data_IF_672376650747
#
_entry.id   IF_672376650747
#
_cell.length_a   1.000
_cell.length_b   1.000
_cell.length_c   1.000
_cell.angle_alpha   90.00
_cell.angle_beta   90.00
_cell.angle_gamma   90.00
#
_symmetry.space_group_name_H-M   'P 1'
#
loop_
_entity.id
_entity.type
_entity.pdbx_description
1 polymer ?
#
# COMPACT_ATOMS: atom_id res chain seq x y z
N UNK A 1 20.65 -7.10 -4.14
CA UNK A 1 20.57 -6.19 -2.94
C UNK A 1 19.19 -6.01 -2.48
N UNK A 2 18.32 -5.40 -3.56
CA UNK A 2 17.02 -5.15 -3.13
C UNK A 2 15.92 -6.81 -2.78
N UNK A 3 16.77 -7.85 -3.51
CA UNK A 3 15.98 -9.52 -3.22
C UNK A 3 16.61 -9.83 -1.95
N UNK A 4 17.80 -9.62 -1.56
CA UNK A 4 18.14 -9.88 -0.50
C UNK A 4 17.93 -9.28 1.12
N UNK A 5 17.45 -8.33 1.19
CA UNK A 5 16.72 -7.16 2.09
C UNK A 5 15.35 -7.96 1.83
N UNK A 6 14.91 -7.88 0.75
CA UNK A 6 13.08 -8.26 0.61
C UNK A 6 13.15 -9.57 1.28
N UNK A 7 13.93 -10.35 1.04
CA UNK A 7 13.74 -11.76 1.70
C UNK A 7 14.48 -11.72 3.32
N UNK A 8 15.22 -10.82 3.50
CA UNK A 8 15.29 -10.49 5.28
C UNK A 8 14.20 -10.37 6.39
N UNK A 9 13.49 -9.11 5.41
CA UNK A 9 12.39 -8.22 5.88
C UNK A 9 11.09 -9.41 5.91
N UNK A 10 11.04 -10.21 4.83
CA UNK A 10 9.85 -11.68 5.00
C UNK A 10 10.05 -12.57 6.32
N UNK A 11 11.57 -12.79 6.28
CA UNK A 11 12.00 -13.91 6.99
C UNK A 11 11.91 -13.45 8.65
N UNK A 12 12.21 -12.44 8.89
CA UNK A 12 12.04 -11.63 10.12
C UNK A 12 10.45 -11.22 10.31
N UNK A 13 9.62 -11.15 9.57
CA UNK A 13 8.36 -10.38 9.77
C UNK A 13 8.19 -9.31 9.57
N UNK A 14 9.34 -8.33 9.51
CA UNK A 14 9.13 -7.28 9.54
C UNK A 14 8.63 -6.40 8.15
N UNK A 15 8.25 -7.28 6.89
CA UNK A 15 7.49 -6.51 6.20
C UNK A 15 5.96 -7.07 6.21
N UNK A 16 5.38 -8.11 7.30
CA UNK A 16 4.35 -8.25 7.67
C UNK A 16 3.68 -7.01 8.34
N UNK A 17 4.67 -6.37 9.16
CA UNK A 17 4.41 -5.11 10.43
C UNK A 17 4.70 -4.19 9.20
N UNK A 18 5.42 -3.86 8.19
CA UNK A 18 5.16 -2.50 7.42
C UNK A 18 4.35 -2.66 6.39
N UNK A 19 3.16 -3.72 6.09
CA UNK A 19 2.66 -4.34 5.21
C UNK A 19 1.40 -3.83 6.06
N UNK A 20 1.49 -4.16 7.59
CA UNK A 20 0.32 -3.32 8.29
C UNK A 20 0.12 -2.15 8.76
N UNK A 21 1.20 -1.41 9.11
CA UNK A 21 1.67 0.18 9.43
C UNK A 21 0.90 0.51 7.81
N UNK A 22 1.36 0.32 6.48
CA UNK A 22 0.78 0.99 5.45
C UNK A 22 -1.04 1.15 5.46
N UNK A 23 -1.46 -0.22 5.41
CA UNK A 23 -2.81 -0.63 5.75
C UNK A 23 -3.91 0.35 6.55
N UNK A 24 -3.00 0.58 7.79
CA UNK A 24 -3.73 1.40 8.92
C UNK A 24 -3.63 2.73 8.37
N UNK A 25 -2.48 3.19 7.66
CA UNK A 25 -2.36 4.73 7.40
C UNK A 25 -3.36 4.92 6.38
N UNK A 26 -3.67 3.90 5.37
CA UNK A 26 -4.30 4.28 4.71
C UNK A 26 -5.63 3.72 4.49
N UNK A 27 -6.47 3.43 5.35
CA UNK A 27 -7.28 3.24 5.67
C UNK A 27 -8.04 4.60 7.09
N UNK A 28 -6.80 5.05 7.92
CA UNK A 28 -7.56 6.17 8.55
C UNK A 28 -7.09 7.41 7.77
N UNK A 29 -6.68 7.85 6.62
CA UNK A 29 -6.48 8.51 5.86
C UNK A 29 -7.67 8.59 4.87
N UNK A 30 -8.00 7.89 5.32
CA UNK A 30 -9.71 7.50 4.10
C UNK A 30 -9.56 6.89 2.59
N UNK A 31 -8.43 6.79 2.45
CA UNK A 31 -8.16 6.49 0.93
C UNK A 31 -8.24 5.17 0.48
N UNK A 32 -8.48 4.11 1.70
CA UNK A 32 -9.17 2.82 1.32
C UNK A 32 -10.70 2.81 0.99
N UNK A 33 -11.70 3.58 2.01
CA UNK A 33 -12.72 3.62 1.59
C UNK A 33 -12.97 4.51 0.58
N UNK A 34 -12.25 5.34 0.46
CA UNK A 34 -12.81 6.63 -1.32
C UNK A 34 -12.59 5.55 -2.12
N UNK A 35 -11.55 4.64 -2.28
CA UNK A 35 -11.20 4.00 -3.62
C UNK A 35 -12.14 2.70 -3.77
N UNK A 36 -12.52 1.92 -2.11
CA UNK A 36 -13.86 0.95 -2.43
C UNK A 36 -15.26 2.02 -2.87
N UNK A 37 -15.40 2.82 -2.56
CA UNK A 37 -16.49 3.25 -2.86
C UNK A 37 -16.57 3.84 -4.22
N UNK A 38 -15.67 4.55 -4.69
CA UNK A 38 -15.53 4.81 -6.57
C UNK A 38 -15.34 3.23 -7.18
N UNK A 39 -14.80 2.33 -6.57
CA UNK A 39 -14.86 1.25 -7.21
C UNK A 39 -15.61 0.42 -7.40
N UNK A 40 -17.28 0.62 -6.37
CA UNK A 40 -18.66 0.31 -6.47
C UNK A 40 -19.37 0.76 -7.43
N UNK A 41 -18.64 2.20 -8.00
CA UNK A 41 -19.62 3.25 -8.21
C UNK A 41 -19.61 2.59 -9.52
N UNK A 42 -17.80 2.35 -9.76
CA UNK A 42 -17.53 2.22 -11.40
C UNK A 42 -18.21 0.56 -11.21
N UNK A 43 -18.29 -0.20 -11.12
CA UNK A 43 -18.76 -1.29 -11.13
C UNK A 43 -20.58 -1.28 -11.56
N UNK A 44 -21.09 -0.60 -10.56
CA UNK A 44 -22.61 -0.35 -11.21
C UNK A 44 -22.70 0.53 -12.19
N UNK A 45 -22.08 1.42 -12.63
CA UNK A 45 -21.81 1.95 -14.13
C UNK A 45 -21.60 1.24 -15.29
N UNK A 46 -20.76 -0.04 -15.14
CA UNK A 46 -20.32 -1.10 -15.73
C UNK A 46 -21.93 -1.30 -16.97
N UNK A 47 -21.52 -1.73 -18.18
CA UNK A 47 -22.82 -2.29 -18.71
C UNK A 47 -22.04 -4.11 -18.68
N UNK A 48 -20.99 -4.35 -18.61
CA UNK A 48 -20.67 -5.85 -18.45
C UNK A 48 -19.33 -5.25 -17.28
N UNK A 49 -19.53 -6.35 -16.44
CA UNK A 49 -18.46 -5.80 -15.10
C UNK A 49 -17.10 -6.89 -15.60
N UNK A 50 -16.08 -6.18 -15.36
CA UNK A 50 -14.57 -6.71 -15.40
C UNK A 50 -13.85 -6.01 -14.74
N UNK A 51 -13.57 -7.16 -14.07
CA UNK A 51 -12.33 -7.40 -12.57
C UNK A 51 -11.47 -6.53 -13.08
N UNK A 52 -10.63 -6.61 -14.41
CA UNK A 52 -9.16 -6.10 -14.88
C UNK A 52 -9.92 -4.22 -14.78
N UNK A 53 -10.94 -4.19 -15.55
CA UNK A 53 -10.91 -2.68 -15.82
C UNK A 53 -11.48 -1.81 -14.09
N UNK A 54 -11.65 -2.45 -12.77
CA UNK A 54 -11.83 -2.58 -11.55
C UNK A 54 -9.84 -2.22 -11.26
N UNK A 55 -9.25 -3.11 -11.73
CA UNK A 55 -8.15 -3.75 -10.83
C UNK A 55 -7.15 -2.38 -11.57
N UNK A 56 -6.95 -2.15 -13.04
CA UNK A 56 -6.40 -0.99 -13.46
C UNK A 56 -7.08 0.52 -13.06
N UNK A 57 -8.22 0.54 -12.75
CA UNK A 57 -8.19 1.92 -11.61
C UNK A 57 -7.76 2.15 -10.29
N UNK A 58 -7.84 1.08 -9.73
CA UNK A 58 -7.03 1.07 -8.37
C UNK A 58 -5.70 1.36 -8.41
N UNK A 59 -5.15 1.01 -9.54
CA UNK A 59 -3.80 0.81 -9.99
C UNK A 59 -3.51 1.86 -10.33
N UNK A 60 -4.29 3.22 -10.63
CA UNK A 60 -4.19 4.35 -10.97
C UNK A 60 -4.66 5.13 -9.94
N UNK A 61 -5.42 4.72 -8.92
CA UNK A 61 -5.66 5.52 -7.57
C UNK A 61 -4.47 5.43 -6.79
N UNK A 62 -3.27 4.66 -7.04
CA UNK A 62 -2.27 5.21 -6.05
C UNK A 62 -1.29 6.39 -6.21
N UNK A 63 -1.80 7.13 -7.33
CA UNK A 63 -1.14 8.55 -7.30
C UNK A 63 -1.84 9.45 -6.36
N UNK A 64 -2.99 9.05 -5.62
CA UNK A 64 -3.69 9.94 -4.54
C UNK A 64 -3.68 9.83 -3.53
N UNK A 65 -2.91 8.54 -3.10
CA UNK A 65 -2.12 8.54 -1.82
C UNK A 65 -1.83 9.76 -1.32
N UNK A 66 -2.14 10.14 0.29
CA UNK A 66 -1.49 11.20 0.51
C UNK A 66 -0.30 11.73 0.97
N UNK A 67 0.60 12.44 0.65
CA UNK A 67 1.93 13.11 0.44
C UNK A 67 2.56 12.39 1.65
N UNK A 68 1.55 12.57 3.00
CA UNK A 68 1.53 12.44 4.57
C UNK A 68 1.85 10.69 4.67
N UNK A 69 1.38 9.82 4.30
CA UNK A 69 1.00 8.17 3.98
C UNK A 69 2.54 8.51 3.85
N UNK A 70 2.91 9.11 2.90
CA UNK A 70 3.85 8.48 1.75
C UNK A 70 5.55 8.41 2.64
N UNK A 71 5.66 10.00 3.79
CA UNK A 71 6.29 10.31 4.13
C UNK A 71 6.91 9.63 5.57
N UNK A 72 5.37 9.38 6.09
CA UNK A 72 5.21 8.27 7.10
C UNK A 72 6.04 6.72 7.00
N UNK A 73 5.68 6.57 6.40
CA UNK A 73 6.15 4.93 5.27
C UNK A 73 7.49 5.13 4.91
N UNK A 74 7.63 5.96 4.80
CA UNK A 74 9.21 5.92 4.41
C UNK A 74 9.80 6.15 5.01
N UNK A 75 9.90 6.80 6.12
CA UNK A 75 10.55 7.16 7.84
C UNK A 75 11.01 5.59 7.95
N UNK A 76 9.42 4.68 8.91
CA UNK A 76 9.30 3.21 9.08
C UNK A 76 10.63 3.03 8.30
N UNK A 77 10.14 2.67 6.61
CA UNK A 77 11.18 1.54 6.00
C UNK A 77 12.89 1.83 6.12
N UNK A 78 12.84 3.00 6.68
CA UNK A 78 14.14 3.57 7.04
C UNK A 78 14.75 3.51 8.62
N UNK A 79 14.03 3.08 9.29
CA UNK A 79 14.26 2.83 10.57
C UNK A 79 14.30 1.55 10.50
N UNK A 80 13.38 0.94 10.16
CA UNK A 80 13.37 -0.72 9.65
C UNK A 80 14.98 -0.89 9.30
N UNK A 81 15.45 -0.02 8.17
CA UNK A 81 16.43 -0.68 7.49
C UNK A 81 17.49 -0.52 7.78
N UNK A 82 17.94 0.31 8.98
CA UNK A 82 19.14 1.08 10.08
C UNK A 82 19.62 -0.31 10.92
N UNK A 83 17.94 -0.76 11.49
CA UNK A 83 18.16 -1.72 12.20
C UNK A 83 18.94 -3.31 11.55
N UNK A 84 19.09 -3.45 10.65
CA UNK A 84 19.36 -4.34 9.43
C UNK A 84 20.85 -3.97 9.07
N UNK A 85 21.39 -3.38 9.20
CA UNK A 85 22.88 -2.39 9.00
C UNK A 85 23.16 -2.22 10.58
N UNK A 86 23.12 -2.19 11.24
CA UNK A 86 23.34 -2.29 12.63
C UNK A 86 23.77 -3.64 13.41
N UNK A 87 22.88 -4.76 12.67
CA UNK A 87 22.93 -5.95 13.50
C UNK A 87 23.97 -7.03 12.39
#
# INVERSE_FOLDING_TARGET
>A
MYEAVHRQLVETGEWDRLLAALNRMLSESGWTDDMRNRSREKARSMQQLSFKTILDDIQAGTATVSPQVKVEMMKLIRETLEQFVEA
#
